data_IF_885490452561
#
_entry.id   IF_885490452561
#
_cell.length_a   1.000
_cell.length_b   1.000
_cell.length_c   1.000
_cell.angle_alpha   90.00
_cell.angle_beta   90.00
_cell.angle_gamma   90.00
#
_symmetry.space_group_name_H-M   'P 1'
#
loop_
_entity.id
_entity.type
_entity.pdbx_description
1 polymer ?
#
# COMPACT_ATOMS: atom_id res chain seq x y z
N UNK A 1 -0.86 9.46 -21.49
CA UNK A 1 -1.42 10.30 -21.18
C UNK A 1 -2.58 10.58 -21.42
N UNK A 2 -3.70 10.75 -20.87
CA UNK A 2 -5.14 11.21 -20.80
C UNK A 2 -5.18 12.89 -21.04
N UNK A 3 -6.68 12.88 -22.06
CA UNK A 3 -6.81 14.68 -22.51
C UNK A 3 -6.26 15.58 -21.66
N UNK A 4 -7.19 15.37 -19.93
CA UNK A 4 -7.09 16.22 -18.87
C UNK A 4 -5.29 16.44 -18.44
N UNK A 5 -4.43 15.52 -18.36
CA UNK A 5 -3.05 15.22 -17.80
C UNK A 5 -2.49 15.96 -19.41
N UNK A 6 -2.52 15.93 -20.53
CA UNK A 6 -1.98 16.67 -21.81
C UNK A 6 -1.92 18.36 -21.23
N UNK A 7 -3.31 18.43 -21.08
CA UNK A 7 -3.78 19.56 -21.30
C UNK A 7 -2.80 19.99 -19.80
N UNK A 8 -3.20 19.81 -18.97
CA UNK A 8 -2.34 20.16 -17.31
C UNK A 8 -0.50 20.36 -17.12
N UNK A 9 0.08 19.86 -17.91
CA UNK A 9 1.36 19.73 -18.47
C UNK A 9 1.73 20.95 -19.05
N UNK A 10 0.49 21.64 -19.55
CA UNK A 10 0.99 22.49 -20.17
C UNK A 10 0.50 23.99 -19.56
N UNK A 11 -0.26 23.88 -18.63
CA UNK A 11 -0.76 25.18 -17.63
C UNK A 11 0.89 25.79 -16.88
N UNK A 12 0.74 27.37 -16.50
CA UNK A 12 1.65 27.98 -16.02
C UNK A 12 1.52 27.52 -14.29
N UNK A 13 2.37 27.12 -13.26
CA UNK A 13 2.32 26.62 -12.18
C UNK A 13 0.86 27.14 -11.52
N UNK A 14 0.79 28.81 -11.25
CA UNK A 14 -0.09 29.21 -10.50
C UNK A 14 -1.83 28.58 -10.94
N UNK A 15 -1.82 28.05 -12.21
CA UNK A 15 -3.04 27.88 -13.43
C UNK A 15 -3.02 26.18 -12.62
N UNK A 16 -2.07 25.13 -12.50
CA UNK A 16 -1.80 23.97 -12.15
C UNK A 16 -2.10 24.28 -10.89
N UNK A 17 -1.71 24.54 -9.74
CA UNK A 17 -2.38 25.09 -8.19
C UNK A 17 -3.79 24.84 -8.37
N UNK A 18 -4.19 25.77 -8.93
CA UNK A 18 -5.54 26.29 -9.04
C UNK A 18 -6.32 25.47 -9.01
N UNK A 19 -5.65 24.76 -10.66
CA UNK A 19 -6.63 22.95 -10.97
C UNK A 19 -6.61 22.22 -10.21
N UNK A 20 -5.46 21.48 -9.35
CA UNK A 20 -5.35 20.73 -8.40
C UNK A 20 -6.10 21.41 -7.06
N UNK A 21 -6.54 22.72 -6.87
CA UNK A 21 -7.30 23.19 -5.97
C UNK A 21 -9.03 22.88 -6.14
N UNK A 22 -9.36 23.39 -6.82
CA UNK A 22 -10.56 23.06 -7.86
C UNK A 22 -11.13 21.37 -7.22
N UNK A 23 -10.18 21.04 -8.35
CA UNK A 23 -10.76 19.28 -8.10
C UNK A 23 -10.53 19.01 -6.97
N UNK A 24 -9.58 19.81 -5.85
CA UNK A 24 -9.87 19.42 -4.37
C UNK A 24 -10.94 19.47 -3.56
N UNK A 25 -11.91 20.42 -4.26
CA UNK A 25 -13.03 21.14 -3.79
C UNK A 25 -13.89 19.72 -4.04
N UNK A 26 -13.84 19.06 -5.21
CA UNK A 26 -14.53 17.84 -5.25
C UNK A 26 -14.33 16.68 -4.87
N UNK A 27 -13.21 16.55 -4.81
CA UNK A 27 -12.68 15.28 -4.18
C UNK A 27 -12.48 15.47 -2.31
N UNK A 28 -12.59 16.72 -1.95
CA UNK A 28 -13.36 16.90 -0.25
C UNK A 28 -14.28 16.59 -0.17
N UNK A 29 -15.11 16.92 -1.01
CA UNK A 29 -16.75 16.53 -0.77
C UNK A 29 -16.79 15.18 -0.84
N UNK A 30 -16.28 14.75 -2.04
CA UNK A 30 -16.93 12.90 -2.25
C UNK A 30 -15.95 12.52 -0.61
N UNK A 31 -14.67 12.75 -0.18
CA UNK A 31 -14.49 12.14 1.43
C UNK A 31 -14.88 12.18 2.22
N UNK A 32 -15.01 13.71 2.31
CA UNK A 32 -15.50 14.28 3.85
C UNK A 32 -16.91 14.40 3.96
N UNK A 33 -17.62 14.74 2.42
CA UNK A 33 -19.23 14.96 2.96
C UNK A 33 -20.27 13.88 3.12
N UNK A 34 -21.44 13.91 3.21
CA UNK A 34 -22.27 12.79 3.95
C UNK A 34 -22.36 12.61 4.79
N UNK A 35 -22.49 11.03 4.89
CA UNK A 35 -21.73 10.32 6.06
C UNK A 35 -21.16 9.84 6.84
N UNK A 36 -19.52 10.62 6.17
CA UNK A 36 -18.47 10.60 6.51
C UNK A 36 -18.62 10.45 8.44
N UNK A 37 -18.90 11.77 8.86
CA UNK A 37 -19.05 11.75 10.31
C UNK A 37 -19.37 10.65 11.15
N UNK A 38 -20.66 9.88 10.24
CA UNK A 38 -21.18 8.55 11.32
C UNK A 38 -20.40 7.61 11.51
N UNK A 39 -19.42 7.29 9.79
CA UNK A 39 -18.66 6.25 9.82
C UNK A 39 -17.65 6.60 10.90
N UNK A 40 -16.90 7.55 11.22
CA UNK A 40 -16.29 8.03 12.47
C UNK A 40 -16.23 7.66 13.40
N UNK A 41 -17.80 8.10 13.68
CA UNK A 41 -18.35 7.50 15.42
C UNK A 41 -18.55 5.86 15.60
N UNK A 42 -18.59 5.61 14.37
CA UNK A 42 -19.12 4.28 14.38
C UNK A 42 -17.82 3.56 14.34
N UNK A 43 -16.32 3.80 14.01
CA UNK A 43 -15.14 3.36 14.08
C UNK A 43 -14.63 3.73 15.32
N UNK A 44 -14.77 5.00 15.72
CA UNK A 44 -14.43 5.03 17.72
C UNK A 44 -15.44 4.44 18.48
N UNK A 45 -16.51 4.12 18.15
CA UNK A 45 -17.13 3.32 18.78
C UNK A 45 -16.87 1.46 19.05
N UNK A 46 -16.23 1.29 17.91
CA UNK A 46 -15.89 -0.46 17.57
C UNK A 46 -14.59 -0.34 18.33
N UNK A 47 -13.81 0.54 18.11
CA UNK A 47 -12.42 0.53 18.66
C UNK A 47 -11.85 -0.15 20.25
N UNK A 48 -13.21 -0.71 20.64
CA UNK A 48 -13.27 -0.86 21.82
C UNK A 48 -13.74 -2.30 22.55
N UNK A 49 -13.76 -2.90 20.92
CA UNK A 49 -14.68 -4.05 20.98
C UNK A 49 -14.18 -5.10 21.58
N UNK A 50 -14.81 -6.04 22.23
CA UNK A 50 -14.12 -7.39 22.40
C UNK A 50 -14.11 -8.32 21.69
N UNK A 51 -13.50 -9.70 21.96
CA UNK A 51 -13.43 -10.68 20.44
C UNK A 51 -14.64 -11.10 20.45
N UNK A 52 -14.95 -10.89 21.06
CA UNK A 52 -16.99 -11.77 21.42
C UNK A 52 -17.81 -10.65 20.39
N UNK A 53 -17.48 -9.54 20.75
CA UNK A 53 -18.42 -8.31 19.95
C UNK A 53 -17.92 -8.37 18.19
N UNK A 54 -16.71 -8.11 18.39
CA UNK A 54 -15.86 -8.70 16.87
C UNK A 54 -16.20 -10.16 16.19
N UNK A 55 -16.45 -10.78 16.46
CA UNK A 55 -16.87 -12.21 15.86
C UNK A 55 -18.38 -12.25 15.83
N UNK A 56 -19.34 -11.46 16.24
CA UNK A 56 -20.99 -11.27 16.36
C UNK A 56 -21.19 -10.02 15.01
N UNK A 57 -20.18 -9.17 14.96
CA UNK A 57 -20.21 -7.94 13.73
C UNK A 57 -19.94 -8.88 12.93
N UNK A 58 -18.58 -9.29 12.50
CA UNK A 58 -18.15 -10.07 11.65
C UNK A 58 -18.79 -11.36 11.31
N UNK A 59 -19.89 -12.25 11.86
CA UNK A 59 -20.94 -12.75 11.54
C UNK A 59 -21.96 -12.56 10.89
N UNK A 60 -22.43 -11.36 11.23
CA UNK A 60 -23.53 -10.29 10.93
C UNK A 60 -23.62 -9.72 9.80
N UNK A 61 -22.61 -8.94 9.35
CA UNK A 61 -21.59 -8.29 7.84
C UNK A 61 -21.75 -9.43 7.12
N UNK A 62 -20.87 -10.39 7.39
CA UNK A 62 -20.31 -11.52 6.41
C UNK A 62 -21.92 -12.38 5.59
N UNK A 63 -22.67 -12.41 6.81
CA UNK A 63 -24.02 -13.14 6.07
C UNK A 63 -24.86 -11.98 4.92
N UNK A 64 -24.30 -10.96 5.32
CA UNK A 64 -25.62 -9.59 4.71
C UNK A 64 -24.97 -10.17 3.31
N UNK A 65 -23.20 -9.98 3.58
CA UNK A 65 -22.70 -9.88 1.81
C UNK A 65 -22.55 -10.83 0.98
N UNK A 66 -22.51 -12.13 1.99
CA UNK A 66 -22.40 -13.50 1.05
C UNK A 66 -24.18 -13.62 0.67
N UNK A 67 -25.21 -13.03 1.27
CA UNK A 67 -27.02 -13.20 0.74
C UNK A 67 -26.84 -11.80 -0.89
N UNK A 68 -26.12 -10.83 -0.68
CA UNK A 68 -25.42 -10.03 -2.06
C UNK A 68 -25.25 -10.68 -2.98
N UNK A 69 -24.31 -11.19 -2.58
CA UNK A 69 -23.15 -12.25 -3.57
C UNK A 69 -24.22 -13.20 -4.06
N UNK A 70 -24.84 -13.99 -3.63
CA UNK A 70 -25.48 -15.13 -4.31
C UNK A 70 -26.93 -14.42 -5.36
N UNK A 71 -27.60 -13.35 -4.09
CA UNK A 71 -28.84 -13.07 -5.26
C UNK A 71 -28.77 -11.78 -6.15
N UNK A 72 -27.50 -11.23 -6.32
CA UNK A 72 -27.01 -10.01 -6.71
C UNK A 72 -26.12 -9.43 -7.61
N UNK A 73 -25.17 -10.06 -7.28
CA UNK A 73 -24.09 -10.45 -8.07
C UNK A 73 -23.66 -10.82 -9.27
N UNK A 74 -23.36 -11.10 -10.44
CA UNK A 74 -23.60 -11.61 -11.53
C UNK A 74 -22.39 -13.13 -11.49
N UNK A 75 -21.17 -12.32 -10.87
CA UNK A 75 -19.86 -13.13 -11.40
C UNK A 75 -20.39 -14.67 -10.10
N UNK A 76 -21.00 -14.55 -8.89
CA UNK A 76 -21.14 -15.16 -7.89
C UNK A 76 -22.03 -16.05 -8.25
N UNK A 77 -23.72 -15.49 -8.92
CA UNK A 77 -24.82 -16.08 -9.10
C UNK A 77 -24.72 -17.27 -9.75
N UNK A 78 -23.12 -17.09 -11.29
CA UNK A 78 -23.45 -18.13 -11.70
C UNK A 78 -22.37 -19.13 -11.39
N UNK A 79 -21.30 -18.61 -11.22
CA UNK A 79 -20.24 -19.59 -10.80
C UNK A 79 -19.96 -20.47 -9.90
N UNK A 80 -20.81 -20.27 -8.26
CA UNK A 80 -20.80 -20.54 -7.15
C UNK A 80 -21.86 -21.84 -7.58
N UNK A 81 -21.39 -22.91 -7.22
CA UNK A 81 -22.48 -24.36 -7.32
C UNK A 81 -23.67 -24.26 -6.34
N UNK A 82 -24.95 -24.89 -6.55
CA UNK A 82 -26.00 -25.06 -5.23
C UNK A 82 -25.67 -24.68 -3.80
N UNK A 83 -24.39 -25.98 -3.91
CA UNK A 83 -23.84 -25.95 -2.06
C UNK A 83 -23.32 -25.20 -2.24
N UNK A 84 -22.24 -24.12 -2.78
CA UNK A 84 -21.84 -23.24 -2.55
C UNK A 84 -22.34 -22.28 -1.86
N UNK A 85 -23.84 -21.68 -3.06
CA UNK A 85 -24.52 -20.90 -2.67
C UNK A 85 -25.16 -20.81 -1.41
N UNK A 86 -25.35 -22.67 -0.65
CA UNK A 86 -26.35 -22.68 0.61
C UNK A 86 -25.51 -22.28 1.47
N UNK A 87 -23.89 -22.82 1.54
CA UNK A 87 -22.84 -22.40 2.42
C UNK A 87 -22.89 -20.44 2.60
N UNK A 88 -23.31 -20.07 1.47
CA UNK A 88 -22.76 -18.48 1.45
C UNK A 88 -24.09 -18.43 2.53
N UNK A 89 -25.11 -19.03 1.69
CA UNK A 89 -26.34 -18.21 2.85
C UNK A 89 -26.31 -18.44 3.81
N UNK A 90 -26.09 -19.64 4.76
CA UNK A 90 -25.90 -20.15 6.36
C UNK A 90 -24.93 -19.27 6.23
N UNK A 91 -23.38 -18.07 6.05
CA UNK A 91 -22.71 -17.75 6.61
C UNK A 91 -21.56 -18.64 6.55
N UNK A 92 -20.83 -19.67 5.71
CA UNK A 92 -20.15 -20.75 5.97
C UNK A 92 -19.38 -20.26 4.66
N UNK A 93 -17.93 -19.40 5.60
CA UNK A 93 -17.00 -18.59 4.26
C UNK A 93 -16.03 -19.93 3.68
N UNK A 94 -15.27 -20.35 4.83
CA UNK A 94 -14.22 -21.73 4.71
C UNK A 94 -14.81 -22.23 3.55
N UNK A 95 -16.21 -22.81 3.24
CA UNK A 95 -16.32 -23.61 2.04
C UNK A 95 -16.24 -23.15 0.64
N UNK A 96 -16.38 -21.44 1.11
CA UNK A 96 -16.38 -21.54 -0.62
C UNK A 96 -15.37 -21.23 -1.29
N UNK A 97 -15.06 -20.87 -2.52
CA UNK A 97 -13.56 -21.52 -2.90
C UNK A 97 -12.77 -20.26 -2.80
N UNK A 98 -11.61 -19.41 -3.41
CA UNK A 98 -10.34 -18.72 -3.53
C UNK A 98 -10.80 -17.52 -4.25
N UNK A 99 -10.92 -16.75 -4.36
CA UNK A 99 -11.34 -15.81 -5.83
C UNK A 99 -9.51 -15.17 -6.49
N UNK A 100 -9.26 -15.73 -7.43
CA UNK A 100 -8.55 -15.31 -8.00
C UNK A 100 -8.79 -13.83 -8.92
N UNK A 101 -7.28 -13.40 -9.36
CA UNK A 101 -7.56 -11.45 -9.69
C UNK A 101 -7.57 -12.03 -11.32
N UNK A 102 -7.74 -13.00 -11.87
CA UNK A 102 -7.85 -12.92 -13.15
C UNK A 102 -9.17 -13.12 -14.02
N UNK A 103 -10.15 -13.44 -12.77
CA UNK A 103 -11.54 -13.10 -13.29
C UNK A 103 -12.33 -11.59 -12.81
N UNK A 104 -12.09 -11.07 -12.15
CA UNK A 104 -11.84 -9.92 -11.42
C UNK A 104 -11.23 -8.99 -12.52
N UNK A 105 -10.14 -9.10 -13.40
CA UNK A 105 -9.34 -8.35 -14.48
C UNK A 105 -10.00 -8.28 -15.25
N UNK A 106 -10.69 -9.39 -15.79
CA UNK A 106 -10.81 -9.20 -17.46
C UNK A 106 -12.77 -8.94 -17.17
N UNK A 107 -13.45 -9.30 -16.16
CA UNK A 107 -14.62 -8.47 -16.16
C UNK A 107 -14.98 -7.92 -14.60
N UNK A 108 -14.66 -6.86 -14.37
CA UNK A 108 -14.47 -5.81 -13.52
C UNK A 108 -15.99 -5.66 -12.99
N UNK A 109 -17.03 -5.54 -13.89
CA UNK A 109 -18.25 -5.35 -13.53
C UNK A 109 -19.31 -6.60 -13.29
N UNK A 110 -18.84 -7.67 -13.72
CA UNK A 110 -19.41 -8.83 -13.38
C UNK A 110 -19.76 -9.15 -11.76
N UNK A 111 -18.36 -8.44 -11.22
CA UNK A 111 -19.05 -8.42 -9.65
C UNK A 111 -19.43 -6.97 -9.00
N UNK A 112 -19.72 -6.34 -9.79
CA UNK A 112 -20.97 -5.38 -9.23
C UNK A 112 -22.38 -5.60 -8.90
N UNK A 113 -23.06 -5.25 -8.27
CA UNK A 113 -24.11 -5.42 -7.66
C UNK A 113 -25.16 -5.18 -8.53
N UNK A 114 -26.40 -5.72 -9.26
CA UNK A 114 -27.54 -5.52 -10.14
C UNK A 114 -28.32 -4.66 -9.40
N UNK A 115 -28.96 -4.73 -8.68
CA UNK A 115 -30.01 -4.65 -7.77
C UNK A 115 -30.00 -3.23 -7.18
N UNK A 116 -28.76 -2.68 -7.58
CA UNK A 116 -28.57 -1.23 -7.13
C UNK A 116 -27.95 -0.26 -7.97
N UNK A 117 -28.47 1.07 -8.63
CA UNK A 117 -28.16 1.57 -9.45
C UNK A 117 -27.23 2.89 -8.87
N UNK A 118 -26.33 2.87 -9.09
CA UNK A 118 -25.11 4.15 -8.38
C UNK A 118 -25.47 5.24 -9.30
N UNK A 119 -25.50 6.06 -9.76
CA UNK A 119 -24.92 7.50 -10.35
C UNK A 119 -23.37 7.85 -10.47
N UNK A 120 -23.24 8.11 -9.40
CA UNK A 120 -22.01 8.79 -9.25
C UNK A 120 -20.93 6.96 -8.24
N UNK A 121 -20.10 6.98 -9.66
CA UNK A 121 -19.03 5.65 -9.28
C UNK A 121 -17.35 6.49 -9.37
N UNK A 122 -16.56 6.22 -8.56
CA UNK A 122 -15.08 5.84 -8.54
C UNK A 122 -14.63 5.28 -8.78
N UNK A 123 -14.14 4.80 -10.13
CA UNK A 123 -13.45 3.48 -10.30
C UNK A 123 -11.59 3.79 -9.82
N UNK A 124 -10.75 3.18 -9.12
CA UNK A 124 -9.70 3.14 -9.13
C UNK A 124 -8.93 2.16 -9.77
N UNK A 125 -8.05 2.32 -10.38
CA UNK A 125 -7.13 1.06 -10.72
C UNK A 125 -5.75 0.39 -10.01
N UNK A 126 -5.38 -0.99 -9.80
CA UNK A 126 -4.39 -1.16 -9.45
C UNK A 126 -3.02 -1.01 -10.35
N UNK A 127 -1.71 -1.11 -9.94
CA UNK A 127 -0.48 -0.43 -10.23
C UNK A 127 -0.31 -1.76 -11.25
N UNK A 128 -1.12 -2.60 -11.60
CA UNK A 128 -0.71 -3.42 -12.69
C UNK A 128 0.91 -3.80 -13.08
N UNK A 129 1.55 -4.15 -12.34
CA UNK A 129 2.78 -4.59 -11.96
C UNK A 129 3.20 -5.75 -12.95
N UNK A 130 2.42 -6.67 -12.98
CA UNK A 130 2.44 -7.61 -13.80
C UNK A 130 1.15 -8.19 -14.99
N UNK A 131 0.54 -6.98 -15.31
CA UNK A 131 -0.36 -7.21 -16.20
C UNK A 131 -1.39 -6.00 -16.61
N UNK A 132 -2.79 -6.08 -16.92
CA UNK A 132 -3.70 -5.44 -17.08
C UNK A 132 -3.95 -4.69 -15.82
N UNK A 133 -4.29 -3.80 -15.01
CA UNK A 133 -4.49 -2.98 -13.84
C UNK A 133 -5.92 -3.37 -13.40
N UNK A 134 -6.09 -4.02 -12.28
CA UNK A 134 -7.72 -4.41 -12.07
C UNK A 134 -8.46 -2.93 -11.64
N UNK A 135 -9.91 -3.15 -12.46
CA UNK A 135 -10.34 -1.85 -11.68
C UNK A 135 -11.48 -2.12 -10.65
N UNK A 136 -11.06 -1.06 -9.68
CA UNK A 136 -12.04 -1.32 -8.05
C UNK A 136 -13.23 -0.60 -8.21
N UNK A 137 -14.01 -0.80 -8.35
CA UNK A 137 -15.16 0.64 -8.61
C UNK A 137 -15.94 0.70 -7.38
N UNK A 138 -16.40 1.94 -6.77
CA UNK A 138 -16.72 2.42 -5.46
C UNK A 138 -18.23 3.32 -5.40
N UNK A 139 -18.44 3.28 -5.00
CA UNK A 139 -19.54 4.75 -4.74
C UNK A 139 -19.35 5.52 -3.32
N UNK A 140 -19.57 6.66 -3.59
CA UNK A 140 -19.05 7.74 -2.93
C UNK A 140 -19.07 7.44 -1.15
N UNK A 141 -20.30 6.66 -0.85
CA UNK A 141 -20.17 6.46 0.76
C UNK A 141 -19.27 5.22 0.64
N UNK A 142 -18.70 4.14 -0.08
CA UNK A 142 -17.88 3.45 0.74
C UNK A 142 -16.59 3.71 0.33
N UNK A 143 -16.13 5.17 -0.37
CA UNK A 143 -15.22 6.12 -0.70
C UNK A 143 -14.87 6.50 1.03
N UNK A 144 -16.00 7.13 1.34
CA UNK A 144 -15.94 7.95 2.77
C UNK A 144 -15.79 6.83 4.12
N UNK A 145 -16.34 5.96 4.18
CA UNK A 145 -16.36 4.82 4.98
C UNK A 145 -14.63 4.18 5.10
N UNK A 146 -14.04 3.88 3.66
CA UNK A 146 -12.62 4.02 3.55
C UNK A 146 -11.73 5.29 4.29
N UNK A 147 -12.08 6.06 3.99
CA UNK A 147 -11.67 7.31 4.56
C UNK A 147 -11.96 7.50 6.35
N UNK A 148 -12.89 7.52 6.58
CA UNK A 148 -13.13 7.23 7.91
C UNK A 148 -12.78 6.03 8.89
N UNK A 149 -12.42 4.96 8.49
CA UNK A 149 -11.51 3.82 9.12
C UNK A 149 -9.82 4.51 8.86
N UNK A 150 -9.54 5.41 8.23
CA UNK A 150 -8.11 5.92 8.01
C UNK A 150 -8.33 7.13 9.28
N UNK A 151 -8.86 7.71 8.99
CA UNK A 151 -9.26 8.77 9.95
C UNK A 151 -9.07 8.44 11.47
N UNK A 152 -9.68 7.34 11.66
CA UNK A 152 -9.41 6.89 13.15
C UNK A 152 -8.54 5.79 13.61
N UNK A 153 -8.19 5.05 12.26
CA UNK A 153 -7.44 3.82 13.31
C UNK A 153 -5.82 4.61 12.66
N UNK A 154 -5.95 5.35 11.58
CA UNK A 154 -4.33 5.28 11.03
C UNK A 154 -4.07 6.69 11.41
N UNK A 155 -4.81 8.00 10.74
CA UNK A 155 -4.38 8.87 11.63
C UNK A 155 -4.67 9.87 13.00
N UNK A 156 -5.78 9.24 13.51
CA UNK A 156 -5.88 9.39 15.11
C UNK A 156 -4.89 8.55 15.88
N UNK A 157 -4.20 7.53 15.53
CA UNK A 157 -3.79 6.36 16.12
C UNK A 157 -2.03 7.38 16.20
N UNK A 158 -2.08 7.48 15.06
CA UNK A 158 -0.88 8.85 14.94
C UNK A 158 -0.63 9.77 15.88
N UNK A 159 -1.58 10.69 16.28
CA UNK A 159 -1.92 11.39 16.55
C UNK A 159 -2.31 12.67 15.71
N UNK A 160 -2.68 12.36 14.37
CA UNK A 160 -2.85 13.47 13.57
C UNK A 160 -4.64 13.48 12.82
N UNK A 161 -4.70 14.05 11.78
CA UNK A 161 -5.88 14.15 11.18
C UNK A 161 -6.15 14.73 9.74
N UNK A 162 -6.78 13.83 8.88
CA UNK A 162 -7.01 14.31 7.75
C UNK A 162 -7.74 15.83 7.58
N UNK A 163 -8.06 16.87 8.65
CA UNK A 163 -8.10 18.17 8.81
C UNK A 163 -7.24 19.16 8.95
N UNK A 164 -6.19 18.13 9.49
CA UNK A 164 -5.04 19.70 9.61
C UNK A 164 -3.79 19.43 7.87
N UNK A 165 -2.99 20.19 8.27
CA UNK A 165 -2.04 20.17 6.76
C UNK A 165 -0.82 18.90 7.04
N UNK A 166 -1.14 18.59 5.43
CA UNK A 166 -0.37 17.58 5.38
C UNK A 166 0.32 17.31 4.15
N UNK A 167 0.99 16.71 3.92
CA UNK A 167 2.06 16.37 3.01
C UNK A 167 1.69 14.75 2.17
N UNK A 168 1.88 14.26 0.47
CA UNK A 168 1.46 13.19 0.41
C UNK A 168 2.45 12.90 -0.93
N UNK A 169 3.10 11.55 -0.79
CA UNK A 169 4.05 11.06 -2.12
C UNK A 169 2.87 10.10 -2.17
N UNK A 170 2.72 10.08 -3.29
CA UNK A 170 1.69 9.13 -4.22
C UNK A 170 1.95 8.90 -5.93
N UNK A 171 1.31 8.38 -6.65
CA UNK A 171 0.79 7.71 -7.93
C UNK A 171 0.97 8.94 -8.61
N UNK A 172 0.73 9.94 -8.29
CA UNK A 172 -0.08 11.38 -9.08
C UNK A 172 0.94 12.07 -9.76
N UNK A 173 0.95 12.15 -10.93
CA UNK A 173 2.23 12.79 -11.69
C UNK A 173 1.66 14.28 -11.61
N UNK A 174 2.84 15.16 -10.22
CA UNK A 174 2.49 15.89 -9.58
C UNK A 174 3.18 16.74 -10.64
N UNK A 175 4.31 16.46 -11.03
CA UNK A 175 4.95 17.50 -12.59
C UNK A 175 5.34 16.20 -13.48
N UNK A 176 5.04 17.17 -14.03
CA UNK A 176 5.18 15.81 -15.86
C UNK A 176 6.08 16.29 -15.97
N UNK A 177 6.72 17.15 -16.09
CA UNK A 177 8.15 17.29 -17.43
C UNK A 177 9.34 16.92 -16.33
N UNK A 178 10.17 15.94 -16.81
CA UNK A 178 10.71 15.36 -16.19
C UNK A 178 12.24 16.51 -16.01
N UNK A 179 12.89 17.03 -16.92
CA UNK A 179 13.59 18.54 -17.28
C UNK A 179 12.82 19.76 -16.53
N UNK A 180 12.18 19.61 -15.51
CA UNK A 180 11.76 20.53 -14.80
C UNK A 180 12.71 20.75 -14.02
N UNK A 181 12.60 22.54 -13.67
CA UNK A 181 13.72 23.32 -12.77
C UNK A 181 12.88 23.20 -11.35
N UNK A 182 11.35 22.54 -11.30
CA UNK A 182 10.66 22.71 -10.05
C UNK A 182 9.98 23.94 -9.90
N UNK A 183 8.89 24.34 -8.70
CA UNK A 183 9.08 23.18 -7.40
C UNK A 183 8.11 21.99 -7.99
N UNK A 184 8.72 20.94 -7.55
CA UNK A 184 8.19 19.57 -7.71
C UNK A 184 7.08 19.48 -6.29
N UNK A 185 6.08 19.95 -6.73
CA UNK A 185 4.98 19.82 -5.80
C UNK A 185 4.11 20.78 -6.21
N UNK A 186 2.64 20.30 -5.78
CA UNK A 186 1.34 21.34 -6.21
C UNK A 186 0.74 21.47 -4.57
N UNK A 187 0.12 22.46 -4.77
CA UNK A 187 -1.14 22.71 -3.07
C UNK A 187 -1.86 23.05 -3.66
N UNK A 188 -2.50 21.78 -2.70
CA UNK A 188 -4.19 21.98 -2.53
C UNK A 188 -4.83 22.52 -1.54
N UNK A 189 -4.95 23.76 -1.92
CA UNK A 189 -5.82 24.71 -0.97
C UNK A 189 -7.38 24.01 -0.41
N UNK A 190 -7.62 23.36 -0.93
CA UNK A 190 -9.25 22.99 -0.28
C UNK A 190 -8.68 22.07 0.94
N UNK A 191 -7.98 20.63 0.52
CA UNK A 191 -7.49 19.77 1.53
C UNK A 191 -6.42 19.97 2.32
N UNK A 192 -5.82 21.53 2.23
CA UNK A 192 -4.24 21.84 3.34
C UNK A 192 -3.59 20.99 2.61
N UNK A 193 -3.79 20.02 1.81
CA UNK A 193 -2.52 19.19 1.03
C UNK A 193 -1.35 19.31 0.21
N UNK A 194 -0.19 19.28 0.51
CA UNK A 194 0.90 19.26 -0.41
C UNK A 194 0.96 18.18 -1.18
N UNK A 195 1.10 17.84 -2.45
CA UNK A 195 1.45 16.91 -3.53
C UNK A 195 2.91 16.94 -3.79
N UNK A 196 3.66 16.06 -3.45
CA UNK A 196 5.09 15.85 -3.90
C UNK A 196 5.20 15.12 -5.05
N UNK A 197 6.00 15.47 -5.77
CA UNK A 197 6.13 14.08 -7.00
C UNK A 197 7.54 13.01 -7.09
N UNK A 198 7.24 11.74 -6.33
CA UNK A 198 8.44 10.94 -6.07
C UNK A 198 9.31 10.95 -7.49
N UNK A 199 8.80 11.02 -8.86
CA UNK A 199 10.15 11.27 -9.93
C UNK A 199 11.13 12.14 -9.70
N UNK A 200 10.53 13.07 -9.09
CA UNK A 200 11.86 14.44 -9.30
C UNK A 200 12.74 14.41 -7.93
N UNK A 201 13.18 13.19 -6.86
CA UNK A 201 13.24 12.73 -5.84
C UNK A 201 14.98 12.99 -5.96
N UNK A 202 15.83 13.54 -5.59
CA UNK A 202 17.55 13.59 -5.79
C UNK A 202 17.91 14.55 -4.69
N UNK A 203 18.78 14.04 -4.34
CA UNK A 203 19.90 14.86 -3.32
C UNK A 203 19.91 16.51 -3.49
N UNK A 204 19.69 17.09 -5.13
CA UNK A 204 20.24 18.43 -5.49
C UNK A 204 18.67 18.83 -5.04
N UNK A 205 17.51 18.01 -5.48
CA UNK A 205 16.14 18.87 -5.37
C UNK A 205 15.68 18.68 -3.67
N UNK A 206 16.20 18.24 -2.85
CA UNK A 206 15.79 17.61 -1.54
C UNK A 206 15.09 19.11 -0.69
N UNK A 207 15.54 19.79 -0.74
CA UNK A 207 15.57 21.59 -0.63
C UNK A 207 14.03 21.60 -0.70
N UNK A 208 13.67 21.77 -1.76
CA UNK A 208 12.25 21.74 -2.51
C UNK A 208 11.19 21.05 -1.80
N UNK A 209 11.52 20.24 -1.48
CA UNK A 209 10.74 19.52 -0.67
C UNK A 209 9.93 19.81 0.77
N UNK A 210 11.61 20.46 1.66
CA UNK A 210 11.22 20.70 2.91
C UNK A 210 10.57 22.11 2.79
N UNK A 211 11.18 23.19 1.98
CA UNK A 211 10.89 24.60 1.53
C UNK A 211 9.02 24.10 1.29
N UNK A 212 8.77 23.55 0.73
CA UNK A 212 6.66 23.37 0.76
C UNK A 212 6.92 22.64 2.24
N UNK A 213 7.18 22.18 3.04
CA UNK A 213 6.28 21.80 4.81
C UNK A 213 6.49 23.11 5.45
N UNK A 214 7.95 24.06 5.45
CA UNK A 214 7.83 25.06 5.89
C UNK A 214 6.79 25.84 5.31
N UNK A 215 6.54 26.64 3.78
CA UNK A 215 5.48 27.18 3.12
C UNK A 215 4.13 26.83 3.90
N UNK A 216 4.06 25.82 3.59
CA UNK A 216 2.33 25.42 4.00
C UNK A 216 2.41 24.75 5.09
N UNK A 217 2.86 24.68 5.80
CA UNK A 217 3.02 24.39 7.73
C UNK A 217 2.45 22.94 7.62
N UNK A 218 3.27 22.21 6.81
CA UNK A 218 2.70 20.93 7.19
C UNK A 218 3.25 20.56 8.56
N UNK A 219 2.43 19.40 8.98
CA UNK A 219 2.05 18.70 10.48
C UNK A 219 2.54 17.59 10.18
N UNK A 220 2.21 17.14 9.50
CA UNK A 220 2.57 15.11 9.31
C UNK A 220 2.53 15.15 7.63
N UNK A 221 2.80 14.06 7.50
CA UNK A 221 2.66 13.40 5.85
C UNK A 221 2.28 11.72 5.91
N UNK A 222 2.23 11.36 4.15
CA UNK A 222 1.52 10.12 4.04
C UNK A 222 1.66 9.70 2.64
N UNK A 223 2.13 8.21 2.49
CA UNK A 223 2.44 7.58 1.30
C UNK A 223 3.76 6.94 1.53
N UNK A 224 4.60 7.06 0.21
CA UNK A 224 5.72 5.80 -0.43
C UNK A 224 6.56 5.72 0.95
N UNK A 225 6.81 4.89 0.98
CA UNK A 225 7.86 4.55 2.45
C UNK A 225 9.06 4.77 1.93
N UNK A 226 9.25 4.56 0.97
CA UNK A 226 11.20 4.70 0.09
C UNK A 226 11.00 5.93 -0.12
N UNK A 227 9.82 6.84 -0.82
CA UNK A 227 10.12 8.43 -0.91
C UNK A 227 10.49 9.00 0.20
N UNK A 228 9.76 8.77 1.09
CA UNK A 228 10.37 9.11 2.54
C UNK A 228 11.70 9.15 3.43
N UNK A 229 12.30 8.02 3.12
CA UNK A 229 13.18 6.94 3.44
C UNK A 229 14.20 7.88 2.54
N UNK A 230 14.04 8.00 1.15
CA UNK A 230 15.32 8.89 0.57
C UNK A 230 15.64 10.22 0.54
N UNK A 231 13.96 10.89 0.82
CA UNK A 231 14.13 12.16 1.27
C UNK A 231 14.41 12.78 2.47
N UNK A 232 14.75 11.66 3.19
CA UNK A 232 15.20 11.66 4.83
C UNK A 232 16.80 11.53 4.78
N UNK A 233 16.66 10.47 3.78
CA UNK A 233 18.49 10.10 3.59
C UNK A 233 19.14 11.43 3.21
N UNK A 234 18.75 12.24 1.95
CA UNK A 234 19.47 13.43 1.40
C UNK A 234 18.82 14.29 2.39
N UNK A 235 18.30 14.69 3.27
CA UNK A 235 17.63 15.82 4.38
C UNK A 235 19.08 15.21 5.29
N UNK A 236 19.62 14.29 6.06
CA UNK A 236 20.61 14.29 6.88
C UNK A 236 21.90 14.39 6.39
N UNK A 237 22.15 14.15 4.91
CA UNK A 237 23.13 14.23 4.13
C UNK A 237 23.64 15.58 3.78
N UNK A 238 23.01 16.64 2.95
CA UNK A 238 23.14 17.64 3.33
C UNK A 238 22.73 18.76 4.40
N UNK A 239 22.43 18.19 5.67
CA UNK A 239 21.90 18.87 6.78
C UNK A 239 21.64 19.84 6.82
N UNK A 240 19.64 19.64 6.07
CA UNK A 240 18.76 20.73 5.94
C UNK A 240 17.87 20.58 7.18
N UNK A 241 17.59 21.65 7.69
CA UNK A 241 16.68 21.48 8.90
C UNK A 241 15.84 21.62 8.53
N UNK A 242 14.78 20.73 9.03
CA UNK A 242 13.08 20.12 8.97
C UNK A 242 12.21 20.88 9.73
N UNK A 243 10.94 21.40 8.99
CA UNK A 243 9.98 22.05 10.69
C UNK A 243 9.31 20.46 11.45
N UNK A 244 9.21 21.12 12.77
CA UNK A 244 8.75 19.71 13.42
C UNK A 244 7.43 19.02 12.73
N UNK A 245 7.44 17.69 12.66
CA UNK A 245 6.22 16.86 12.36
C UNK A 245 5.93 16.11 13.60
N UNK A 246 4.41 15.72 13.61
CA UNK A 246 3.76 15.17 14.22
C UNK A 246 4.11 13.86 13.96
N UNK A 247 3.99 12.99 13.22
CA UNK A 247 3.97 11.89 12.08
C UNK A 247 4.23 11.50 10.85
N UNK A 248 4.48 10.36 10.79
CA UNK A 248 4.50 10.14 9.36
C UNK A 248 4.12 8.66 8.85
N UNK A 249 2.85 8.31 8.13
CA UNK A 249 2.38 7.13 8.17
C UNK A 249 2.15 6.35 6.68
N UNK A 250 3.15 5.86 6.59
CA UNK A 250 3.55 4.82 5.42
C UNK A 250 3.14 4.16 4.80
N UNK A 251 2.38 4.23 3.29
CA UNK A 251 1.72 2.73 2.89
C UNK A 251 2.05 2.66 1.50
N UNK A 252 1.59 1.53 1.07
CA UNK A 252 1.93 0.93 -0.43
C UNK A 252 3.32 -0.21 -1.06
N UNK A 253 4.18 0.23 0.00
CA UNK A 253 5.48 0.01 -0.08
C UNK A 253 5.54 -0.54 1.60
N UNK A 254 6.44 -1.77 1.59
CA UNK A 254 7.68 -2.34 2.89
C UNK A 254 8.29 -0.77 3.29
N UNK A 255 7.96 -0.42 5.21
CA UNK A 255 8.88 -0.26 5.58
C UNK A 255 10.08 -1.14 6.31
N UNK A 256 10.87 -1.00 6.39
CA UNK A 256 11.67 -1.53 6.61
C UNK A 256 12.23 -1.13 8.61
N UNK A 257 13.14 -1.76 9.06
CA UNK A 257 13.25 -1.16 10.14
C UNK A 257 14.25 0.13 10.19
N UNK A 258 15.21 -0.35 8.93
CA UNK A 258 16.77 0.87 9.10
C UNK A 258 15.90 1.78 8.26
N UNK A 259 15.02 1.78 7.15
CA UNK A 259 14.17 3.18 6.54
C UNK A 259 13.53 3.56 7.62
N UNK A 260 12.86 2.98 8.58
CA UNK A 260 12.35 3.45 10.41
C UNK A 260 13.12 4.92 10.67
N UNK A 261 13.94 4.04 10.96
CA UNK A 261 15.22 4.59 11.92
C UNK A 261 15.77 5.55 10.82
N UNK A 262 15.96 6.01 9.88
CA UNK A 262 16.63 6.86 8.88
C UNK A 262 15.59 7.95 9.03
N UNK A 263 14.18 7.75 8.81
CA UNK A 263 13.10 8.62 8.57
C UNK A 263 13.36 9.26 10.33
N UNK A 264 12.93 9.01 11.30
CA UNK A 264 12.41 8.82 12.70
C UNK A 264 14.27 9.82 13.04
N UNK A 265 15.38 10.08 12.26
CA UNK A 265 15.89 10.76 12.53
C UNK A 265 15.82 11.92 11.91
N UNK A 266 16.24 11.54 10.47
CA UNK A 266 15.27 12.58 9.82
C UNK A 266 14.26 13.86 10.12
N UNK A 267 13.54 13.54 10.50
CA UNK A 267 12.37 13.90 10.56
C UNK A 267 11.23 14.61 12.01
N UNK A 268 12.45 14.16 12.97
CA UNK A 268 12.46 13.85 14.54
C UNK A 268 10.74 13.90 14.61
N UNK A 269 10.60 12.27 14.35
CA UNK A 269 8.94 12.12 14.91
C UNK A 269 8.65 10.70 14.70
N UNK A 270 7.53 9.64 15.19
CA UNK A 270 7.34 8.29 14.67
C UNK A 270 6.72 8.63 13.53
N UNK A 271 7.19 6.94 13.04
CA UNK A 271 6.59 6.73 11.80
C UNK A 271 5.73 5.35 11.98
N UNK A 272 5.12 5.84 11.25
CA UNK A 272 3.71 4.66 11.44
C UNK A 272 3.45 3.79 10.52
N UNK A 273 2.92 2.63 9.97
CA UNK A 273 2.90 1.78 8.96
C UNK A 273 1.13 1.45 8.39
N UNK A 274 0.59 1.60 7.61
CA UNK A 274 -0.76 1.07 7.04
C UNK A 274 -0.55 0.07 6.12
N UNK A 275 -1.39 -0.87 6.27
CA UNK A 275 -0.77 -1.86 5.19
C UNK A 275 -2.73 -2.06 4.81
N UNK A 276 -3.23 -2.11 3.31
CA UNK A 276 -4.69 -1.95 2.47
C UNK A 276 -4.34 -2.13 1.17
N UNK A 277 -4.90 -2.40 0.62
CA UNK A 277 -5.13 -2.52 -1.04
C UNK A 277 -6.32 -1.51 -2.02
N UNK A 278 -5.58 -1.42 -2.98
CA UNK A 278 -6.82 -0.84 -3.99
C UNK A 278 -8.12 -0.80 -3.93
N UNK A 279 -7.79 -2.62 -3.69
CA UNK A 279 -9.84 -3.29 -3.87
C UNK A 279 -10.24 -2.85 -2.52
N UNK A 280 -9.51 -2.53 -1.81
CA UNK A 280 -10.08 -2.17 -0.15
C UNK A 280 -10.66 -2.67 0.49
N UNK A 281 -10.13 -4.53 0.02
CA UNK A 281 -10.67 -5.75 0.66
C UNK A 281 -10.10 -5.70 2.41
N UNK A 282 -8.97 -5.73 2.91
CA UNK A 282 -8.96 -5.50 4.33
C UNK A 282 -8.22 -3.96 4.78
N UNK A 283 -8.34 -3.47 5.74
CA UNK A 283 -7.47 -2.80 6.53
C UNK A 283 -6.44 -2.73 7.33
N UNK A 284 -5.38 -2.49 7.53
CA UNK A 284 -4.55 -2.56 8.75
C UNK A 284 -3.78 -1.35 8.94
N UNK A 285 -3.33 -0.79 10.50
CA UNK A 285 -2.71 0.09 10.65
C UNK A 285 -1.66 0.11 11.88
N UNK A 286 -0.37 0.03 12.26
CA UNK A 286 0.27 0.49 13.26
C UNK A 286 -0.51 0.80 14.38
N UNK A 287 -0.46 0.91 15.73
CA UNK A 287 -1.12 1.90 16.85
C UNK A 287 -0.04 2.06 17.44
N UNK A 288 -0.13 3.09 18.56
CA UNK A 288 0.72 3.69 19.25
C UNK A 288 1.74 2.83 20.12
N UNK A 289 1.24 1.72 20.28
CA UNK A 289 2.46 0.70 20.37
C UNK A 289 3.38 -0.22 19.65
N UNK A 290 3.61 0.32 18.17
CA UNK A 290 4.15 -0.24 16.93
C UNK A 290 3.47 -1.50 16.54
N UNK A 291 2.27 -2.04 16.69
CA UNK A 291 1.69 -3.26 16.33
C UNK A 291 0.41 -2.70 15.29
N UNK A 292 0.75 -3.70 13.93
CA UNK A 292 0.08 -3.30 12.79
C UNK A 292 -1.30 -4.35 13.46
N UNK A 293 -2.67 -3.48 13.51
CA UNK A 293 -3.47 -3.97 13.63
C UNK A 293 -4.46 -4.32 12.49
N UNK A 294 -5.00 -5.26 11.74
CA UNK A 294 -5.97 -5.71 11.02
C UNK A 294 -7.49 -5.23 11.42
N UNK A 295 -8.02 -3.98 11.12
CA UNK A 295 -9.70 -3.78 11.06
C UNK A 295 -10.72 -4.95 10.94
N UNK A 296 -11.36 -5.17 12.17
CA UNK A 296 -12.05 -6.43 11.57
C UNK A 296 -13.64 -6.46 11.16
N UNK A 297 -13.76 -5.11 10.94
CA UNK A 297 -15.11 -4.44 10.40
C UNK A 297 -14.75 -4.17 8.74
N UNK A 298 -13.12 -3.76 8.42
CA UNK A 298 -12.93 -3.73 6.81
C UNK A 298 -12.91 -5.33 5.98
N UNK A 299 -12.72 -6.39 6.82
CA UNK A 299 -12.48 -7.05 5.70
C UNK A 299 -12.34 -8.49 7.07
N UNK A 300 -12.54 -9.74 6.72
CA UNK A 300 -12.32 -10.96 7.09
C UNK A 300 -10.68 -11.65 6.29
N UNK A 301 -9.75 -11.62 7.21
CA UNK A 301 -8.38 -12.26 6.82
C UNK A 301 -8.25 -13.42 7.09
N UNK A 302 -7.72 -13.77 6.35
CA UNK A 302 -7.20 -15.23 6.48
C UNK A 302 -5.68 -15.33 5.94
N UNK A 303 -4.98 -15.73 6.56
CA UNK A 303 -3.66 -16.09 6.26
C UNK A 303 -3.34 -17.84 5.74
N UNK A 304 -3.21 -18.02 4.08
CA UNK A 304 -3.40 -19.59 4.15
C UNK A 304 -1.80 -20.10 3.59
N UNK A 305 -1.84 -21.47 3.79
CA UNK A 305 -0.71 -22.32 3.26
C UNK A 305 -1.80 -22.31 2.18
N UNK A 306 -0.11 -22.90 1.00
CA UNK A 306 -0.60 -23.18 0.02
C UNK A 306 -1.46 -24.32 -0.71
N UNK A 307 -1.65 -25.24 0.60
CA UNK A 307 -3.09 -26.13 0.63
C UNK A 307 -4.39 -25.57 0.63
N UNK A 308 -4.11 -24.64 1.21
CA UNK A 308 -5.64 -23.70 1.79
C UNK A 308 -6.07 -23.52 3.28
N UNK A 309 -5.09 -24.58 3.97
CA UNK A 309 -5.21 -24.45 4.96
C UNK A 309 -4.58 -23.01 5.61
N UNK A 310 -5.43 -22.89 7.30
CA UNK A 310 -5.17 -21.47 7.90
C UNK A 310 -3.34 -21.74 8.40
N UNK A 311 -2.76 -20.88 8.57
CA UNK A 311 -1.62 -21.03 8.68
C UNK A 311 -1.61 -21.02 10.41
N UNK A 312 -0.62 -20.87 11.12
CA UNK A 312 -0.13 -20.71 12.58
C UNK A 312 0.31 -19.40 12.77
N UNK A 313 -0.22 -18.97 14.11
CA UNK A 313 0.72 -17.71 14.44
C UNK A 313 2.27 -18.29 14.45
N UNK A 314 3.05 -16.61 13.75
CA UNK A 314 4.58 -16.83 13.44
C UNK A 314 4.53 -17.50 11.73
N UNK A 315 3.86 -18.47 11.44
CA UNK A 315 3.77 -18.75 10.04
C UNK A 315 3.82 -18.21 8.99
N UNK A 316 4.50 -18.04 7.91
CA UNK A 316 4.27 -16.88 6.47
C UNK A 316 2.96 -17.94 5.70
N UNK A 317 2.08 -16.94 5.12
CA UNK A 317 1.19 -17.64 4.64
C UNK A 317 0.61 -16.64 3.45
N UNK A 318 0.11 -17.13 2.21
CA UNK A 318 -0.92 -15.75 1.36
C UNK A 318 -1.83 -15.52 1.93
N UNK A 319 -1.75 -14.21 1.73
CA UNK A 319 -2.93 -13.07 2.34
C UNK A 319 -4.21 -13.35 1.62
N UNK A 320 -5.68 -14.07 2.21
CA UNK A 320 -6.52 -14.13 1.22
C UNK A 320 -7.43 -12.70 2.41
N UNK A 321 -8.62 -12.09 1.46
CA UNK A 321 -9.75 -11.46 2.51
C UNK A 321 -10.88 -11.27 1.66
N UNK A 322 -12.23 -11.51 2.24
CA UNK A 322 -13.15 -10.93 2.38
C UNK A 322 -13.78 -9.76 3.12
N UNK A 323 -14.38 -8.94 1.96
CA UNK A 323 -15.08 -7.07 2.27
C UNK A 323 -15.87 -7.15 3.26
N UNK A 324 -15.77 -6.36 4.08
CA UNK A 324 -16.87 -6.39 4.98
C UNK A 324 -17.66 -5.54 4.79
N UNK A 325 -16.83 -3.88 4.03
CA UNK A 325 -17.40 -2.40 4.01
C UNK A 325 -17.84 -2.29 2.35
N UNK A 326 -17.33 -2.86 1.69
CA UNK A 326 -17.73 -2.95 -0.27
C UNK A 326 -18.95 -3.70 -0.70
N UNK A 327 -20.01 -3.35 -0.47
CA UNK A 327 -21.16 -3.61 -0.74
C UNK A 327 -21.87 -3.84 -2.24
N UNK A 328 -20.95 -2.52 -2.89
CA UNK A 328 -21.35 -2.26 -4.25
C UNK A 328 -20.64 -3.55 -5.44
N UNK A 329 -19.29 -3.39 -5.49
CA UNK A 329 -17.94 -4.50 -5.68
C UNK A 329 -17.62 -5.51 -4.62
N UNK A 330 -18.77 -6.30 -4.05
CA UNK A 330 -18.15 -7.20 -3.00
C UNK A 330 -16.89 -8.32 -3.60
N UNK A 331 -16.01 -8.21 -2.62
CA UNK A 331 -15.13 -9.51 -3.30
C UNK A 331 -14.91 -10.40 -1.91
N UNK A 332 -15.21 -11.74 -2.25
CA UNK A 332 -14.89 -12.86 -1.15
C UNK A 332 -14.12 -13.99 -1.51
N UNK A 333 -13.21 -14.33 -0.20
CA UNK A 333 -12.00 -15.14 -0.25
C UNK A 333 -10.78 -14.66 -1.37
N UNK A 334 -10.66 -13.41 -1.65
CA UNK A 334 -9.88 -12.65 -3.04
C UNK A 334 -8.25 -12.87 -2.19
N UNK A 335 -8.18 -13.87 -3.59
CA UNK A 335 -6.52 -13.66 -2.95
C UNK A 335 -5.38 -12.31 -3.17
N UNK A 336 -4.87 -12.11 -2.25
CA UNK A 336 -4.31 -10.50 -3.04
C UNK A 336 -2.78 -10.45 -3.20
N UNK A 337 -1.65 -11.82 -2.96
CA UNK A 337 -0.53 -12.42 -3.73
C UNK A 337 0.09 -11.98 -3.17
N UNK A 338 -0.28 -11.01 -1.80
CA UNK A 338 1.09 -10.83 -0.71
C UNK A 338 1.11 -11.66 0.94
N UNK A 339 2.66 -12.00 0.93
CA UNK A 339 2.62 -12.93 2.13
C UNK A 339 2.46 -12.00 3.35
N UNK A 340 2.03 -12.45 4.61
CA UNK A 340 1.95 -12.23 6.01
C UNK A 340 2.12 -13.29 6.58
N UNK A 341 2.87 -12.86 8.06
CA UNK A 341 2.48 -13.66 9.61
C UNK A 341 1.29 -13.21 10.74
N UNK A 342 0.87 -14.26 11.03
CA UNK A 342 0.12 -13.24 12.76
C UNK A 342 1.18 -13.39 13.79
N UNK A 343 0.99 -12.22 14.62
CA UNK A 343 1.27 -12.58 15.62
C UNK A 343 1.14 -13.17 16.67
N UNK A 344 1.60 -14.04 17.83
CA UNK A 344 1.02 -15.13 18.61
C UNK A 344 1.09 -14.13 19.98
N UNK A 345 1.19 -12.84 19.93
CA UNK A 345 0.93 -11.85 21.41
C UNK A 345 -0.01 -10.68 21.19
N UNK A 346 -0.95 -10.94 22.27
CA UNK A 346 -1.86 -9.84 22.01
C UNK A 346 -0.65 -8.61 22.40
N UNK A 347 -1.37 -7.57 21.84
CA UNK A 347 -1.02 -5.77 21.73
C UNK A 347 -0.96 -5.30 22.79
N UNK A 348 0.22 -4.80 24.13
CA UNK A 348 -0.26 -3.89 24.98
C UNK A 348 -1.28 -2.44 25.07
N UNK A 349 -1.03 -2.33 23.73
CA UNK A 349 -2.70 -1.22 23.29
C UNK A 349 -3.67 -1.40 23.92
N UNK A 350 -4.24 -2.52 24.34
CA UNK A 350 -5.20 -3.43 24.72
C UNK A 350 -6.52 -3.25 24.03
N UNK A 351 -6.04 -3.51 22.62
CA UNK A 351 -7.61 -3.38 21.37
C UNK A 351 -7.35 -5.16 21.46
N UNK A 352 -8.70 -5.67 21.12
CA UNK A 352 -8.54 -7.14 20.85
C UNK A 352 -8.58 -7.27 19.36
N UNK A 353 -8.50 -6.30 18.31
CA UNK A 353 -8.17 -6.42 17.11
C UNK A 353 -6.35 -7.88 16.77
N UNK A 354 -7.03 -8.37 15.72
CA UNK A 354 -6.15 -9.25 15.23
C UNK A 354 -4.82 -8.53 15.03
N UNK A 355 -3.54 -8.89 15.41
CA UNK A 355 -2.49 -8.04 14.78
C UNK A 355 -1.42 -9.17 13.69
N UNK A 356 -1.05 -8.54 12.56
CA UNK A 356 -0.17 -8.97 11.76
C UNK A 356 1.66 -8.37 12.08
N UNK A 357 2.05 -9.72 12.68
CA UNK A 357 3.68 -9.81 12.87
C UNK A 357 4.22 -8.84 11.88
N UNK A 358 4.10 -9.29 10.44
CA UNK A 358 5.08 -8.70 9.20
C UNK A 358 3.98 -9.02 8.28
N UNK A 359 4.29 -8.01 7.14
CA UNK A 359 4.22 -8.01 5.82
C UNK A 359 5.23 -8.58 5.16
N UNK A 360 5.47 -9.65 5.07
CA UNK A 360 6.33 -10.21 4.17
C UNK A 360 6.70 -9.07 2.61
N UNK A 361 5.93 -9.35 1.72
CA UNK A 361 5.73 -8.18 0.47
C UNK A 361 4.92 -9.50 -0.07
N UNK A 362 5.41 -9.15 -1.84
CA UNK A 362 4.30 -9.50 -2.89
C UNK A 362 5.16 -11.32 -3.29
N UNK A 363 3.76 -12.27 -3.21
CA UNK A 363 4.42 -13.58 -3.78
C UNK A 363 5.12 -13.52 -5.29
N UNK A 364 4.53 -12.45 -6.07
CA UNK A 364 5.60 -12.04 -7.42
C UNK A 364 6.67 -11.47 -6.97
N UNK A 365 6.92 -11.05 -6.04
CA UNK A 365 8.40 -10.64 -5.56
C UNK A 365 9.62 -11.44 -5.06
N UNK A 366 9.18 -13.07 -4.98
CA UNK A 366 9.77 -13.89 -4.21
C UNK A 366 10.53 -14.59 -5.01
N UNK A 367 12.41 -14.36 -4.94
CA UNK A 367 12.77 -15.24 -5.93
C UNK A 367 13.11 -16.69 -5.67
N UNK A 368 13.04 -17.18 -7.00
CA UNK A 368 12.91 -18.74 -6.76
C UNK A 368 14.82 -19.52 -6.75
N UNK A 369 15.43 -20.39 -6.07
CA UNK A 369 16.36 -20.42 -6.11
C UNK A 369 16.79 -22.10 -7.01
N UNK A 370 17.98 -22.14 -7.61
CA UNK A 370 18.42 -23.68 -8.62
C UNK A 370 17.52 -24.74 -7.92
N UNK A 371 17.38 -24.84 -6.15
CA UNK A 371 17.02 -26.20 -6.02
C UNK A 371 15.38 -25.72 -5.77
N UNK A 372 14.65 -25.04 -6.48
CA UNK A 372 13.46 -24.40 -6.38
C UNK A 372 12.55 -23.86 -4.69
N UNK A 373 13.96 -23.99 -4.23
CA UNK A 373 13.30 -22.98 -2.87
C UNK A 373 12.92 -21.45 -3.06
N UNK A 374 11.94 -21.24 -2.54
CA UNK A 374 11.05 -19.44 -2.83
C UNK A 374 11.90 -19.06 -1.58
N UNK A 375 12.18 -17.68 -1.70
CA UNK A 375 13.33 -17.08 -1.17
C UNK A 375 12.50 -15.27 -1.16
N UNK A 376 11.84 -15.10 -0.05
CA UNK A 376 11.08 -14.07 0.52
C UNK A 376 12.08 -12.92 0.97
N UNK A 377 11.83 -11.88 0.81
CA UNK A 377 12.68 -10.84 1.79
C UNK A 377 14.19 -10.66 1.30
N UNK A 378 14.37 -10.95 -0.32
CA UNK A 378 15.54 -11.12 -0.72
C UNK A 378 16.33 -9.32 -0.95
N UNK A 379 14.93 -8.29 -1.14
CA UNK A 379 16.02 -7.12 -0.63
C UNK A 379 16.64 -6.98 0.49
N UNK A 380 16.79 -7.86 1.25
CA UNK A 380 17.69 -7.86 2.11
C UNK A 380 19.22 -8.49 2.50
N UNK A 381 19.46 -8.31 0.76
CA UNK A 381 21.18 -8.20 0.81
C UNK A 381 21.37 -7.01 1.09
N UNK A 382 20.89 -6.13 0.56
CA UNK A 382 20.98 -4.29 0.75
C UNK A 382 20.55 -3.98 2.36
N UNK A 383 20.96 -4.61 3.17
CA UNK A 383 20.63 -4.24 4.60
C UNK A 383 21.90 -3.81 5.40
N UNK A 384 22.09 -2.53 6.15
CA UNK A 384 23.31 -2.42 5.98
C UNK A 384 24.92 -2.11 5.05
N UNK A 385 24.29 -1.69 3.90
CA UNK A 385 24.92 -1.31 2.83
C UNK A 385 24.87 0.79 2.71
N UNK A 386 25.94 1.11 3.56
CA UNK A 386 25.80 2.37 3.93
C UNK A 386 25.76 3.15 2.15
N UNK A 387 27.07 2.58 1.32
CA UNK A 387 27.44 3.35 0.58
C UNK A 387 26.68 2.88 -0.98
N UNK A 388 25.14 2.26 -0.53
CA UNK A 388 24.26 2.31 -1.80
C UNK A 388 23.23 3.15 -1.26
N UNK A 389 22.56 3.28 -2.48
CA UNK A 389 21.29 4.66 -1.99
C UNK A 389 20.09 3.85 -2.34
N UNK A 390 19.98 3.13 -3.63
CA UNK A 390 19.16 1.97 -3.88
C UNK A 390 19.44 0.90 -4.39
N UNK A 391 18.84 -0.04 -4.22
CA UNK A 391 19.45 -1.70 -4.72
C UNK A 391 18.00 -2.13 -5.33
N UNK A 392 18.23 -3.03 -6.78
CA UNK A 392 17.22 -3.49 -7.09
C UNK A 392 17.54 -4.84 -7.22
N UNK A 393 16.84 -6.01 -7.51
CA UNK A 393 17.36 -7.41 -7.78
C UNK A 393 16.20 -7.31 -8.95
N UNK A 394 16.72 -8.17 -9.96
CA UNK A 394 16.15 -8.87 -11.29
C UNK A 394 16.53 -10.50 -11.07
N UNK A 395 15.80 -11.25 -11.25
CA UNK A 395 16.31 -12.80 -11.29
C UNK A 395 15.40 -12.92 -12.97
N UNK A 396 16.89 -12.89 -13.96
CA UNK A 396 16.56 -13.24 -15.03
C UNK A 396 16.11 -14.39 -15.56
N UNK A 397 16.86 -15.23 -14.62
CA UNK A 397 16.56 -17.23 -14.62
C UNK A 397 16.70 -18.10 -13.19
N UNK A 398 16.68 -18.97 -13.57
CA UNK A 398 17.01 -20.16 -11.82
C UNK A 398 18.54 -19.78 -11.81
N UNK A 399 19.15 -20.00 -12.61
CA UNK A 399 20.94 -19.25 -12.43
C UNK A 399 21.43 -17.82 -12.61
N UNK A 400 20.27 -16.89 -13.26
CA UNK A 400 20.72 -15.35 -13.16
C UNK A 400 20.14 -14.58 -12.46
N UNK A 401 20.92 -14.16 -11.86
CA UNK A 401 20.47 -12.15 -11.18
C UNK A 401 21.20 -11.51 -11.52
N UNK A 402 20.40 -10.04 -11.88
CA UNK A 402 20.69 -8.80 -12.14
C UNK A 402 20.64 -8.09 -10.97
N UNK A 403 21.57 -7.04 -10.32
CA UNK A 403 21.68 -6.89 -9.46
C UNK A 403 21.76 -5.21 -9.60
N UNK A 404 20.64 -3.96 -9.95
CA UNK A 404 21.39 -2.36 -10.35
C UNK A 404 21.21 -1.66 -8.73
N UNK A 405 21.96 -1.09 -8.89
CA UNK A 405 23.24 -0.32 -7.59
C UNK A 405 22.82 0.96 -8.00
N UNK A 406 21.97 2.01 -7.24
CA UNK A 406 22.73 3.73 -7.49
C UNK A 406 23.39 3.92 -6.12
N UNK A 407 24.84 3.66 -6.69
CA UNK A 407 26.22 3.95 -5.89
C UNK A 407 26.13 5.25 -4.92
N UNK A 408 26.64 5.50 -3.66
CA UNK A 408 27.37 6.87 -3.04
C UNK A 408 28.41 7.11 -3.85
N UNK A 409 29.21 8.00 -3.40
CA UNK A 409 30.86 8.56 -4.14
C UNK A 409 31.70 7.43 -3.10
N UNK A 410 31.02 7.04 -2.41
CA UNK A 410 32.42 6.22 -1.56
C UNK A 410 31.98 4.53 -1.69
N UNK A 411 31.31 4.29 -3.13
CA UNK A 411 30.65 2.69 -3.64
C UNK A 411 32.31 2.35 -3.82
N UNK A 412 32.81 0.99 -3.70
CA UNK A 412 33.67 0.30 -3.56
C UNK A 412 33.71 -1.06 -4.57
N UNK A 413 34.71 -1.69 -5.05
CA UNK A 413 34.58 -2.99 -5.03
C UNK A 413 34.39 -4.09 -4.01
N UNK A 414 34.86 -3.74 -2.77
CA UNK A 414 34.87 -4.60 -1.86
C UNK A 414 32.74 -4.40 -1.65
N UNK A 415 32.35 -3.51 -1.55
CA UNK A 415 30.96 -3.32 -1.67
C UNK A 415 30.42 -3.95 -2.46
N UNK A 416 30.22 -3.85 -3.77
CA UNK A 416 29.94 -5.04 -4.62
C UNK A 416 30.76 -6.56 -4.99
N UNK A 417 32.02 -6.63 -4.15
CA UNK A 417 31.58 -8.21 -3.70
C UNK A 417 30.79 -8.43 -2.79
N UNK A 418 30.68 -7.65 -1.40
CA UNK A 418 30.08 -8.41 -0.63
C UNK A 418 28.50 -8.27 -0.81
N UNK A 419 27.74 -7.60 -1.60
CA UNK A 419 26.47 -7.98 -2.74
C UNK A 419 26.63 -9.22 -3.07
N UNK A 420 27.78 -9.34 -4.02
CA UNK A 420 27.38 -10.70 -4.54
C UNK A 420 27.65 -11.89 -3.75
N UNK A 421 28.43 -11.86 -2.69
CA UNK A 421 28.62 -13.08 -1.76
C UNK A 421 27.02 -13.43 -0.76
N UNK A 422 26.38 -12.08 -0.82
CA UNK A 422 25.30 -12.01 0.22
C UNK A 422 23.91 -12.93 -0.77
N UNK A 423 24.40 -12.26 -2.41
CA UNK A 423 23.65 -13.14 -2.96
C UNK A 423 23.72 -14.81 -3.04
N UNK A 424 25.04 -15.04 -3.29
CA UNK A 424 25.53 -16.55 -3.42
C UNK A 424 24.94 -16.81 -1.62
N UNK A 425 25.21 -16.67 -0.70
CA UNK A 425 25.28 -17.61 0.55
C UNK A 425 23.28 -17.70 0.61
N UNK A 426 22.70 -16.96 0.00
CA UNK A 426 21.23 -17.16 -0.05
C UNK A 426 20.67 -18.40 -1.27
N UNK A 427 21.83 -18.40 -2.50
CA UNK A 427 21.29 -18.98 -3.73
C UNK A 427 22.40 -19.84 -4.28
N UNK A 428 23.12 -19.90 -3.60
CA UNK A 428 24.42 -20.94 -3.79
C UNK A 428 25.54 -20.24 -5.03
N UNK A 429 27.08 -21.09 -4.92
CA UNK A 429 28.03 -20.02 -6.00
C UNK A 429 27.50 -20.89 -7.32
N UNK A 430 26.83 -21.53 -7.37
CA UNK A 430 26.23 -21.86 -9.09
C UNK A 430 25.21 -20.43 -9.73
N UNK A 431 25.12 -19.76 -8.98
CA UNK A 431 24.10 -18.62 -9.64
C UNK A 431 25.21 -17.65 -9.85
N UNK A 432 24.37 -17.31 -11.01
CA UNK A 432 25.40 -16.38 -12.19
C UNK A 432 25.23 -14.60 -11.60
N UNK A 433 25.93 -14.16 -11.01
CA UNK A 433 25.69 -12.58 -10.43
C UNK A 433 26.41 -11.34 -11.09
N UNK A 434 25.37 -10.42 -12.05
CA UNK A 434 25.69 -9.33 -12.74
C UNK A 434 25.03 -8.14 -11.91
N UNK A 435 26.21 -7.16 -11.18
CA UNK A 435 25.90 -5.93 -11.00
C UNK A 435 25.82 -4.56 -11.94
N UNK A 436 25.26 -3.89 -11.96
CA UNK A 436 24.79 -2.77 -12.78
C UNK A 436 24.87 -1.52 -11.85
N UNK A 437 25.73 -0.95 -12.12
CA UNK A 437 25.89 0.77 -11.71
C UNK A 437 24.83 1.74 -12.68
N UNK A 438 24.27 1.84 -11.85
CA UNK A 438 22.87 2.69 -12.64
C UNK A 438 23.11 4.44 -11.72
N UNK A 439 23.12 5.68 -12.29
CA UNK A 439 22.24 6.83 -12.05
C UNK A 439 20.82 6.81 -11.24
N UNK A 440 19.63 6.03 -11.29
CA UNK A 440 18.82 6.05 -10.87
C UNK A 440 18.00 4.61 -11.18
N UNK A 441 17.06 3.82 -10.66
CA UNK A 441 16.03 2.74 -10.71
C UNK A 441 14.86 3.31 -11.15
N UNK A 442 13.94 2.58 -12.12
CA UNK A 442 13.09 3.45 -12.74
C UNK A 442 11.56 2.67 -11.82
N UNK A 443 11.03 3.91 -11.59
CA UNK A 443 9.94 3.99 -10.43
C UNK A 443 8.52 3.03 -11.70
N UNK A 444 7.31 2.23 -11.24
CA UNK A 444 6.58 2.00 -11.69
C UNK A 444 5.66 2.80 -12.14
N UNK A 445 4.49 3.03 -13.23
CA UNK A 445 3.77 4.29 -13.69
C UNK A 445 3.25 4.88 -12.29
N UNK A 446 2.98 4.02 -11.47
CA UNK A 446 2.07 4.52 -9.89
C UNK A 446 3.36 5.13 -9.46
N UNK A 447 4.92 4.86 -9.82
CA UNK A 447 5.99 6.16 -8.82
C UNK A 447 6.46 5.22 -8.00
N UNK A 448 6.01 4.00 -7.78
CA UNK A 448 6.02 2.56 -6.58
C UNK A 448 7.93 2.40 -7.22
N UNK A 449 8.79 2.22 -5.69
CA UNK A 449 9.50 1.15 -5.74
C UNK A 449 9.28 -0.43 -5.99
N UNK A 450 10.46 -0.71 -6.76
CA UNK A 450 10.18 -2.22 -7.26
C UNK A 450 11.42 -3.14 -6.06
N UNK A 451 11.70 -3.47 -5.22
CA UNK A 451 13.05 -3.71 -4.51
C UNK A 451 13.57 -4.86 -5.65
N UNK A 452 12.19 -6.23 -5.76
CA UNK A 452 12.53 -7.67 -6.47
C UNK A 452 11.49 -7.82 -7.48
N UNK A 453 12.50 -8.10 -8.69
CA UNK A 453 11.68 -8.36 -10.04
C UNK A 453 11.72 -9.72 -10.49
N UNK A 454 11.14 -10.60 -10.38
CA UNK A 454 11.13 -12.09 -11.25
C UNK A 454 10.84 -12.23 -12.47
N UNK A 455 11.13 -12.10 -13.69
CA UNK A 455 11.02 -12.26 -14.85
C UNK A 455 10.67 -14.00 -15.23
N UNK A 456 10.84 -14.92 -14.10
CA UNK A 456 10.63 -16.09 -14.79
C UNK A 456 8.99 -16.43 -15.07
N UNK A 457 8.74 -17.30 -15.84
CA UNK A 457 7.29 -17.33 -16.43
C UNK A 457 6.64 -18.44 -15.17
N UNK A 458 5.68 -18.16 -14.68
CA UNK A 458 5.13 -18.84 -13.36
C UNK A 458 3.74 -19.46 -14.22
#
# INVERSE_FOLDING_TARGET
MSLPDALYSKLPLRLQNAAVSFYGVYWKWLRFGGDFQNYVRSYVTRDRFTTEQWTEYQSNKLRDILRICVSHVPYYSREWSDDQKESAQSGNLISLPLLEKEPLRANPHDFVRIDKKEWIKVTNYTSGSTGTPIASIFTPNEMRDSLAIREVRSANWAGVSFKIPRATFSGRMVEPDPNSKGPYYRFNVAERQVYFSPFHLRPDTAHFYVEALKKHQVQWMTGYAVSYYLLGKFILDAGIDVPPLRAIITTSEKLTPEMREVMEKAYRCKIFEEYSTVENVLFASECEAGQLHVSPDAGIVEILRPDGSKCEPGEIGEVVATCLTRLYQPLVRYRLGDLAAWDEKPCPCGRSMPVIKEVVGRLEDVVIGPDGRQLVRFHGIFTHQPHIIEGQIIQESLNRISVRIVPTDNFSEADKIDVIDRVHQRLGDQVEVVVELVQGIERTKSGKFKAVVSLLQK
#
